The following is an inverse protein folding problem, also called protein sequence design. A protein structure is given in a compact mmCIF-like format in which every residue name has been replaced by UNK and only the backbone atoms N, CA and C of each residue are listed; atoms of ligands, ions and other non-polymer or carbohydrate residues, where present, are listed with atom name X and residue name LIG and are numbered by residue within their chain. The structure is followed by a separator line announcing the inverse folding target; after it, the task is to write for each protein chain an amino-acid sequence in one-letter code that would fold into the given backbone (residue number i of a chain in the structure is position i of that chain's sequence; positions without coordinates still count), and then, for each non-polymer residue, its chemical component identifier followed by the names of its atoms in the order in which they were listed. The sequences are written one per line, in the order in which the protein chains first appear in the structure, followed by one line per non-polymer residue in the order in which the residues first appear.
data_IF_152862729036
#
_entry.id   IF_152862729036
#
_cell.length_a   1.000
_cell.length_b   1.000
_cell.length_c   1.000
_cell.angle_alpha   90.00
_cell.angle_beta   90.00
_cell.angle_gamma   90.00
#
_symmetry.space_group_name_H-M   'P 1'
#
loop_
_entity.id
_entity.type
_entity.pdbx_description
1 polymer ?
#
# COMPACT_ATOMS: atom_id res chain seq x y z
N UNK A 1 -8.69 -20.77 14.77
CA UNK A 1 -8.95 -22.24 15.47
C UNK A 1 -8.35 -23.31 15.09
N UNK A 2 -8.17 -24.14 15.73
CA UNK A 2 -6.90 -25.32 15.75
C UNK A 2 -6.41 -26.04 14.38
N UNK A 3 -7.92 -26.11 13.51
CA UNK A 3 -7.25 -26.34 12.32
C UNK A 3 -6.61 -25.33 11.22
N UNK A 4 -6.69 -24.09 11.70
CA UNK A 4 -6.08 -23.36 10.93
C UNK A 4 -4.20 -23.50 11.06
N UNK A 5 -4.47 -23.47 12.76
CA UNK A 5 -2.87 -23.87 13.50
C UNK A 5 -2.35 -24.92 13.00
N UNK A 6 -3.02 -25.88 12.90
CA UNK A 6 -2.21 -27.46 12.51
C UNK A 6 -1.97 -27.01 11.02
N UNK A 7 -2.65 -26.25 10.37
CA UNK A 7 -2.24 -26.02 8.61
C UNK A 7 -1.27 -25.30 8.74
N UNK A 8 -0.70 -24.24 9.19
CA UNK A 8 0.17 -23.20 9.25
C UNK A 8 1.58 -23.58 9.51
N UNK A 9 1.53 -24.84 11.03
CA UNK A 9 2.84 -25.92 11.12
C UNK A 9 2.99 -26.51 10.44
N UNK A 10 2.00 -27.21 9.66
CA UNK A 10 2.35 -28.01 8.63
C UNK A 10 3.14 -27.67 7.43
N UNK A 11 2.65 -26.60 6.86
CA UNK A 11 3.16 -25.71 6.10
C UNK A 11 3.94 -25.21 5.95
N UNK A 12 4.64 -24.68 7.15
CA UNK A 12 5.93 -23.88 7.73
C UNK A 12 6.97 -25.36 7.92
N UNK A 13 6.71 -26.19 8.29
CA UNK A 13 7.61 -27.23 8.82
C UNK A 13 8.09 -27.14 10.22
N UNK A 14 6.63 -26.33 10.70
CA UNK A 14 7.71 -25.82 12.16
C UNK A 14 6.68 -27.12 13.51
N UNK A 15 7.59 -27.02 14.83
CA UNK A 15 7.31 -27.55 15.60
C UNK A 15 5.93 -26.66 16.43
N UNK A 16 4.92 -26.48 17.11
CA UNK A 16 4.05 -26.00 17.42
C UNK A 16 4.46 -24.69 18.81
N UNK A 17 5.97 -25.03 19.49
CA UNK A 17 6.42 -24.20 19.88
C UNK A 17 7.20 -23.13 19.34
N UNK A 18 7.32 -23.46 17.91
CA UNK A 18 8.08 -22.65 16.70
C UNK A 18 7.10 -21.42 16.49
N UNK A 19 5.99 -21.40 16.26
CA UNK A 19 4.65 -20.72 16.01
C UNK A 19 4.43 -20.01 16.93
N UNK A 20 4.38 -18.41 16.51
CA UNK A 20 3.73 -17.26 17.35
C UNK A 20 2.52 -16.81 16.22
N UNK A 21 1.60 -16.60 16.86
CA UNK A 21 0.50 -16.32 15.80
C UNK A 21 0.11 -14.55 16.82
N UNK A 22 0.53 -13.30 15.74
CA UNK A 22 -0.11 -12.22 15.85
C UNK A 22 -1.61 -12.00 15.30
N UNK A 23 -2.44 -11.69 16.38
CA UNK A 23 -3.72 -11.09 15.66
C UNK A 23 -4.47 -10.19 15.97
N UNK A 24 -4.73 -9.04 14.71
CA UNK A 24 -5.70 -7.80 15.41
C UNK A 24 -6.32 -7.56 14.13
N UNK A 25 -7.73 -7.50 14.54
CA UNK A 25 -8.77 -7.24 13.92
C UNK A 25 -8.25 -5.63 12.91
N UNK A 26 -8.90 -5.53 12.00
CA UNK A 26 -8.63 -4.34 11.11
C UNK A 26 -8.99 -2.39 11.92
N UNK A 27 -10.31 -3.23 12.35
CA UNK A 27 -11.04 -2.01 13.27
C UNK A 27 -9.93 -1.86 14.81
N UNK A 28 -8.79 -2.23 14.83
CA UNK A 28 -7.77 -1.75 16.16
C UNK A 28 -7.01 -0.83 15.53
N UNK A 29 -6.20 -0.08 16.89
CA UNK A 29 -4.77 0.50 16.54
C UNK A 29 -4.25 -0.16 15.71
N UNK A 30 -3.80 -1.52 16.49
CA UNK A 30 -3.06 -2.21 15.68
C UNK A 30 -2.77 -3.09 14.36
N UNK A 31 -4.25 -2.95 13.95
CA UNK A 31 -4.76 -3.45 12.71
C UNK A 31 -4.77 -2.40 11.88
N UNK A 32 -5.07 -1.07 12.37
CA UNK A 32 -5.34 0.23 11.17
C UNK A 32 -3.71 0.45 10.97
N UNK A 33 -2.62 0.62 11.98
CA UNK A 33 -1.17 0.71 11.80
C UNK A 33 -0.31 -0.63 11.31
N UNK A 34 -0.68 -1.82 10.94
CA UNK A 34 0.27 -2.75 10.69
C UNK A 34 0.04 -2.51 9.18
N UNK A 35 -1.55 -2.42 8.51
CA UNK A 35 -2.03 -2.03 7.30
C UNK A 35 -1.30 -0.89 6.88
N UNK A 36 -0.95 0.71 7.21
CA UNK A 36 -0.85 1.77 6.46
C UNK A 36 0.96 1.73 6.61
N UNK A 37 1.52 0.64 7.67
CA UNK A 37 2.92 0.52 7.70
C UNK A 37 3.36 -0.31 6.58
N UNK A 38 2.35 -1.07 5.44
CA UNK A 38 2.51 -1.58 4.28
C UNK A 38 3.21 -0.82 3.17
N UNK A 39 3.07 0.90 3.29
CA UNK A 39 3.20 1.45 2.25
C UNK A 39 4.31 1.54 1.14
N UNK A 40 4.97 0.86 2.02
CA UNK A 40 6.41 0.74 1.06
C UNK A 40 6.64 -0.41 0.06
N UNK A 41 5.63 -1.57 0.87
CA UNK A 41 5.68 -2.69 0.58
C UNK A 41 4.50 -3.19 -0.67
N UNK A 42 3.52 -1.91 -0.58
CA UNK A 42 2.28 -1.97 -1.65
C UNK A 42 3.42 -1.31 -2.82
N UNK A 43 4.34 -0.30 -3.18
CA UNK A 43 5.24 0.04 -3.92
C UNK A 43 6.47 -1.23 -4.23
N UNK A 44 6.88 -1.82 -3.42
CA UNK A 44 7.57 -3.01 -4.32
C UNK A 44 6.32 -4.29 -5.09
N UNK A 45 5.45 -4.29 -4.40
CA UNK A 45 4.39 -4.91 -4.64
C UNK A 45 4.46 -4.30 -6.44
N UNK A 46 3.97 -3.36 -6.33
CA UNK A 46 3.32 -2.44 -7.31
C UNK A 46 4.33 -2.44 -8.61
N UNK A 47 5.74 -2.30 -8.26
CA UNK A 47 6.90 -2.67 -8.56
C UNK A 47 7.33 -3.65 -9.47
N UNK A 48 6.78 -4.92 -8.96
CA UNK A 48 6.86 -6.42 -9.12
C UNK A 48 5.89 -6.36 -10.12
N UNK A 49 4.61 -6.08 -9.98
CA UNK A 49 3.37 -6.49 -11.34
C UNK A 49 3.99 -5.26 -12.42
N UNK A 50 4.40 -4.13 -12.58
CA UNK A 50 4.93 -3.70 -13.80
C UNK A 50 6.54 -4.33 -14.03
N UNK A 51 6.79 -5.59 -13.92
CA UNK A 51 8.26 -5.94 -14.23
C UNK A 51 9.23 -5.62 -14.03
N UNK A 52 9.20 -4.52 -13.12
CA UNK A 52 10.48 -4.00 -12.66
C UNK A 52 11.31 -5.39 -11.84
N UNK A 53 13.03 -5.24 -11.95
CA UNK A 53 13.53 -6.49 -11.08
C UNK A 53 13.57 -5.80 -9.72
N UNK A 54 13.33 -6.40 -8.86
CA UNK A 54 13.17 -6.15 -7.17
C UNK A 54 14.44 -6.16 -6.60
N UNK A 55 15.44 -6.89 -7.00
CA UNK A 55 16.93 -6.87 -6.85
C UNK A 55 17.47 -6.06 -7.34
N UNK A 56 17.17 -4.93 -8.17
CA UNK A 56 17.38 -3.72 -8.61
C UNK A 56 16.68 -2.67 -7.53
N UNK A 57 15.89 -2.97 -6.66
CA UNK A 57 15.55 -1.99 -5.42
C UNK A 57 17.03 -2.18 -4.27
N UNK A 58 17.96 -0.82 -3.98
CA UNK A 58 18.50 -1.39 -3.20
C UNK A 58 18.46 -0.41 -1.71
N UNK A 59 17.47 0.18 -1.22
CA UNK A 59 16.71 0.77 -0.52
C UNK A 59 15.65 1.57 -0.57
N UNK A 60 15.04 1.35 0.61
CA UNK A 60 13.50 2.12 0.45
C UNK A 60 12.97 2.87 1.63
N UNK A 61 12.71 4.08 1.24
CA UNK A 61 11.86 4.59 2.63
C UNK A 61 10.57 4.53 2.46
N UNK A 62 9.33 4.79 2.96
CA UNK A 62 8.29 5.34 2.94
C UNK A 62 7.02 5.60 4.51
N UNK A 63 6.54 6.44 4.28
CA UNK A 63 5.47 7.04 5.02
C UNK A 63 4.13 7.19 4.66
N UNK A 64 2.85 7.18 5.39
CA UNK A 64 1.74 7.50 5.25
C UNK A 64 1.15 7.97 6.19
N UNK A 65 0.34 9.20 6.65
CA UNK A 65 -0.70 9.27 7.54
C UNK A 65 -1.91 8.20 8.42
N UNK A 66 -1.41 8.01 9.62
CA UNK A 66 -2.45 7.08 10.25
C UNK A 66 -3.71 7.44 10.59
N UNK A 67 -4.61 6.76 10.31
CA UNK A 67 -6.20 7.16 10.63
C UNK A 67 -6.57 6.61 11.64
N UNK A 68 -7.71 7.33 12.49
CA UNK A 68 -8.52 6.73 13.39
C UNK A 68 -9.13 5.09 13.21
N UNK A 69 -9.02 4.64 14.12
CA UNK A 69 -9.79 3.49 13.90
C UNK A 69 -11.29 3.34 13.46
N UNK A 70 -11.53 2.40 12.95
CA UNK A 70 -13.26 2.41 12.60
C UNK A 70 -14.03 1.16 12.90
N UNK A 71 -15.20 1.45 14.23
CA UNK A 71 -15.53 0.11 13.99
C UNK A 71 -16.40 -0.71 13.13
N UNK A 72 -16.41 -0.12 11.73
CA UNK A 72 -17.29 -0.81 10.75
C UNK A 72 -15.65 -1.28 10.18
N UNK A 73 -16.20 -2.86 9.57
CA UNK A 73 -14.65 -3.12 9.06
C UNK A 73 -14.52 -2.91 7.79
N UNK A 74 -15.37 -2.21 7.12
CA UNK A 74 -15.09 -1.86 5.10
C UNK A 74 -15.01 -0.21 5.66
N UNK A 75 -15.11 0.05 6.60
CA UNK A 75 -14.79 2.29 6.75
C UNK A 75 -13.42 1.84 7.43
N UNK A 76 -12.54 0.76 8.32
CA UNK A 76 -11.43 0.68 9.06
C UNK A 76 -11.12 -0.38 7.81
N UNK A 77 -11.31 -0.66 6.62
CA UNK A 77 -10.27 -1.54 5.42
C UNK A 77 -10.01 -0.12 4.47
N UNK A 78 -11.40 1.00 4.02
CA UNK A 78 -11.30 1.87 2.95
C UNK A 78 -10.12 3.18 4.03
N UNK A 79 -10.26 3.61 4.68
CA UNK A 79 -9.49 4.31 5.77
C UNK A 79 -8.33 3.83 5.41
N UNK A 80 -7.31 2.86 5.73
CA UNK A 80 -6.59 2.20 5.86
C UNK A 80 -5.70 2.36 4.57
N UNK A 81 -6.45 2.03 3.53
CA UNK A 81 -6.07 2.13 2.01
C UNK A 81 -5.78 3.44 1.43
N UNK A 82 -6.78 4.37 1.59
CA UNK A 82 -6.78 5.65 1.08
C UNK A 82 -5.75 6.25 2.09
N UNK A 83 -5.10 6.11 3.46
CA UNK A 83 -4.20 6.56 4.00
C UNK A 83 -2.74 5.86 3.24
N UNK A 84 -2.78 5.09 2.10
CA UNK A 84 -1.71 4.84 1.38
C UNK A 84 -1.64 5.38 -0.37
N UNK A 85 -3.03 5.20 -1.05
CA UNK A 85 -3.31 5.76 -1.89
C UNK A 85 -3.25 7.13 -2.35
N UNK A 86 -3.85 8.12 -1.14
CA UNK A 86 -3.70 9.48 -1.15
C UNK A 86 -2.78 10.16 -0.38
N UNK A 87 -2.21 9.74 0.43
CA UNK A 87 -1.16 9.90 1.50
C UNK A 87 0.05 9.21 1.75
N UNK A 88 0.62 8.28 0.73
CA UNK A 88 1.58 8.02 0.86
C UNK A 88 2.71 8.46 0.43
N UNK A 89 3.72 8.24 0.99
CA UNK A 89 5.01 8.74 0.10
C UNK A 89 6.27 7.86 0.35
N UNK A 90 6.74 7.67 -0.53
CA UNK A 90 7.79 6.61 -1.13
C UNK A 90 9.40 7.14 -1.82
N UNK A 91 10.00 6.51 -0.96
CA UNK A 91 11.44 6.84 -1.83
C UNK A 91 12.51 5.86 -2.16
N UNK A 92 12.43 5.31 -3.10
CA UNK A 92 13.12 3.96 -3.37
C UNK A 92 14.55 4.59 -4.09
N UNK A 93 15.87 3.93 -3.72
CA UNK A 93 16.78 3.71 -4.35
C UNK A 93 17.27 2.53 -4.73
N UNK A 94 17.43 2.61 -6.55
CA UNK A 94 17.80 1.63 -7.30
C UNK A 94 19.26 1.81 -7.76
N UNK A 95 19.38 0.71 -8.86
CA UNK A 95 20.54 0.34 -9.57
C UNK A 95 20.35 -0.11 -10.52
N UNK A 96 19.57 0.53 -11.76
CA UNK A 96 19.56 -0.06 -12.97
C UNK A 96 19.78 1.47 -14.30
N UNK A 97 19.02 0.90 -14.96
CA UNK A 97 19.47 2.30 -16.41
C UNK A 97 18.35 3.48 -15.63
N UNK A 98 18.95 4.82 -16.41
CA UNK A 98 18.19 5.68 -16.08
C UNK A 98 16.85 5.68 -16.25
N UNK A 99 16.57 5.20 -17.75
CA UNK A 99 14.95 5.28 -18.35
C UNK A 99 14.33 4.29 -18.05
N UNK A 100 15.03 3.35 -17.43
CA UNK A 100 14.41 2.32 -15.92
C UNK A 100 13.71 2.89 -14.89
N UNK A 101 14.44 3.68 -14.12
CA UNK A 101 14.39 4.64 -13.10
C UNK A 101 13.16 5.11 -13.35
N UNK A 102 13.31 6.01 -14.53
CA UNK A 102 12.20 7.20 -15.14
C UNK A 102 11.41 6.51 -14.90
N UNK A 103 10.81 5.70 -15.87
CA UNK A 103 9.74 4.66 -15.85
C UNK A 103 9.01 4.50 -14.99
N UNK A 104 9.76 3.43 -13.62
CA UNK A 104 9.05 3.11 -12.39
C UNK A 104 8.54 4.29 -11.80
N UNK A 105 9.21 5.80 -11.84
CA UNK A 105 8.85 6.44 -10.91
C UNK A 105 7.45 6.89 -11.42
N UNK A 106 7.29 7.29 -12.88
CA UNK A 106 6.10 7.52 -13.37
C UNK A 106 4.94 6.66 -13.03
N UNK A 107 5.20 5.16 -13.38
CA UNK A 107 4.25 4.16 -13.35
C UNK A 107 3.71 3.98 -11.51
N UNK A 108 4.60 3.78 -10.83
CA UNK A 108 4.10 3.33 -9.40
C UNK A 108 3.13 4.07 -8.74
N UNK A 109 2.84 5.71 -9.10
CA UNK A 109 1.71 6.14 -8.24
C UNK A 109 0.18 5.31 -8.68
N UNK A 110 -0.17 5.36 -7.45
CA UNK A 110 -1.87 5.13 -7.23
C UNK A 110 -2.81 5.83 -8.66
N UNK A 111 -2.45 7.70 -9.10
CA UNK A 111 -2.90 8.30 -9.90
C UNK A 111 -2.79 7.56 -11.60
N UNK A 112 -2.03 6.75 -11.45
CA UNK A 112 -1.82 5.66 -12.78
C UNK A 112 -3.42 5.03 -13.08
N UNK A 113 -3.98 4.61 -11.59
CA UNK A 113 -5.24 3.58 -12.27
C UNK A 113 -6.36 4.68 -12.50
N UNK A 114 -6.80 4.06 -13.21
CA UNK A 114 -8.49 4.84 -13.83
C UNK A 114 -9.46 5.05 -12.59
N UNK A 115 -9.18 4.09 -11.49
CA UNK A 115 -9.91 3.66 -9.85
C UNK A 115 -9.94 4.79 -9.20
N UNK A 116 -9.21 5.65 -9.29
CA UNK A 116 -8.46 6.90 -8.87
C UNK A 116 -9.33 7.81 -7.86
N UNK A 117 -9.30 8.79 -7.11
CA UNK A 117 -10.04 10.11 -6.56
C UNK A 117 -11.29 9.59 -5.76
N UNK A 118 -11.74 8.26 -5.10
CA UNK A 118 -12.73 8.60 -4.42
C UNK A 118 -12.32 7.59 -3.35
N UNK A 119 -13.23 7.27 -2.29
CA UNK A 119 -13.10 6.46 -1.10
C UNK A 119 -12.62 5.01 -1.78
N UNK A 120 -11.69 4.28 -1.41
CA UNK A 120 -11.71 2.66 -1.42
C UNK A 120 -12.62 2.13 -0.92
N UNK A 121 -13.53 2.21 0.23
CA UNK A 121 -14.40 1.78 0.70
C UNK A 121 -16.08 1.76 -0.66
N UNK A 122 -16.11 2.66 -0.84
CA UNK A 122 -16.95 3.11 -2.05
C UNK A 122 -16.34 2.28 -3.11
N UNK A 123 -15.71 2.23 -3.92
CA UNK A 123 -15.29 1.44 -4.93
C UNK A 123 -15.18 -0.27 -4.61
N UNK A 124 -15.18 -0.57 -2.95
CA UNK A 124 -15.31 -1.82 -2.51
C UNK A 124 -16.48 -2.20 -3.10
N UNK A 125 -17.46 -1.61 -2.42
CA UNK A 125 -19.38 -1.80 -2.11
C UNK A 125 -19.61 -1.57 -3.61
N UNK A 126 -19.00 -0.82 -4.76
CA UNK A 126 -19.71 -0.77 -6.01
C UNK A 126 -19.32 -1.98 -6.87
N UNK A 127 -18.58 -2.45 -6.40
CA UNK A 127 -18.10 -3.93 -6.91
C UNK A 127 -18.45 -4.99 -6.31
N UNK A 128 -19.48 -4.87 -5.57
CA UNK A 128 -20.02 -5.67 -4.53
C UNK A 128 -19.01 -6.46 -4.00
N UNK A 129 -17.77 -5.93 -3.07
CA UNK A 129 -16.60 -6.33 -2.28
C UNK A 129 -15.91 -7.83 -3.36
N UNK A 130 -15.88 -8.06 -4.61
CA UNK A 130 -15.02 -8.39 -5.68
C UNK A 130 -14.15 -7.44 -5.48
N UNK A 131 -12.67 -7.84 -4.70
CA UNK A 131 -11.19 -7.30 -5.00
C UNK A 131 -10.69 -7.58 -6.90
N UNK A 132 -11.44 -8.35 -7.37
CA UNK A 132 -10.72 -9.02 -8.85
C UNK A 132 -11.08 -7.96 -9.65
N UNK A 133 -12.73 -7.15 -9.81
CA UNK A 133 -13.24 -5.95 -10.57
C UNK A 133 -12.25 -4.29 -10.11
N UNK A 134 -11.70 -4.48 -9.31
CA UNK A 134 -10.83 -3.06 -8.85
C UNK A 134 -9.67 -2.73 -9.58
N UNK A 135 -8.99 -2.11 -10.54
CA UNK A 135 -8.03 -1.72 -10.82
C UNK A 135 -6.81 -2.13 -9.74
N UNK A 136 -6.03 -3.32 -10.36
CA UNK A 136 -4.46 -3.58 -9.52
C UNK A 136 -3.75 -2.74 -8.97
N UNK A 137 -3.44 -1.64 -10.10
CA UNK A 137 -2.59 -0.33 -10.27
C UNK A 137 -3.22 0.32 -9.48
N UNK A 138 -4.03 0.55 -8.86
CA UNK A 138 -5.19 1.16 -7.58
C UNK A 138 -4.16 0.64 -5.64
N UNK A 139 -3.43 -0.45 -6.13
CA UNK A 139 -2.59 -0.76 -4.76
C UNK A 139 -1.10 0.35 -4.67
N UNK A 140 -1.36 1.31 -4.45
CA UNK A 140 -0.11 2.45 -5.10
C UNK A 140 -0.04 2.81 -3.54
N UNK A 141 0.74 3.79 -3.40
CA UNK A 141 1.86 4.83 -2.95
C UNK A 141 1.19 6.26 -3.75
N UNK A 142 0.74 7.24 -3.02
CA UNK A 142 0.30 8.69 -3.82
C UNK A 142 1.67 9.27 -4.30
N UNK A 143 2.69 9.70 -3.76
CA UNK A 143 3.75 9.75 -4.47
C UNK A 143 5.35 8.91 -3.79
N UNK A 144 5.65 9.60 -5.49
CA UNK A 144 6.94 8.24 -5.07
C UNK A 144 7.83 8.99 -6.16
N UNK A 145 9.24 8.88 -5.07
CA UNK A 145 10.47 9.42 -5.71
C UNK A 145 11.24 8.32 -6.05
N UNK A 146 11.91 8.24 -6.76
CA UNK A 146 13.19 7.23 -7.33
C UNK A 146 14.64 7.80 -7.72
N UNK A 147 15.49 6.99 -7.44
CA UNK A 147 16.90 7.91 -6.99
C UNK A 147 17.81 6.66 -7.80
N UNK A 148 18.26 7.16 -8.92
CA UNK A 148 19.30 6.34 -8.96
C UNK A 148 20.98 5.87 -8.75
N UNK A 149 21.37 5.45 -7.98
CA UNK A 149 22.80 5.24 -7.34
C UNK A 149 24.18 5.38 -8.44
N UNK A 150 23.84 4.96 -9.64
CA UNK A 150 24.93 4.41 -10.66
C UNK A 150 25.00 6.11 -11.32
N UNK A 151 23.70 6.82 -11.44
CA UNK A 151 23.73 8.54 -12.30
C UNK A 151 23.44 9.15 -11.15
N UNK A 152 23.16 9.38 -9.92
CA UNK A 152 22.85 10.59 -8.88
C UNK A 152 21.59 11.38 -9.32
N UNK A 153 20.59 10.74 -10.19
CA UNK A 153 19.65 11.22 -10.67
C UNK A 153 17.82 10.63 -9.83
N UNK A 154 17.28 11.68 -9.76
CA UNK A 154 15.89 11.18 -9.02
C UNK A 154 14.87 11.85 -9.85
N UNK A 155 13.62 11.24 -9.91
CA UNK A 155 12.82 11.30 -10.71
C UNK A 155 11.51 11.16 -9.61
N UNK A 156 10.41 11.94 -9.24
CA UNK A 156 9.55 12.14 -8.66
C UNK A 156 8.20 12.26 -9.94
N UNK A 157 6.70 11.50 -9.23
CA UNK A 157 5.86 11.41 -9.85
C UNK A 157 4.32 11.26 -8.93
N UNK A 158 3.14 11.23 -9.03
CA UNK A 158 2.12 11.25 -8.68
C UNK A 158 2.10 12.40 -7.35
N UNK A 159 1.34 12.28 -6.44
CA UNK A 159 1.58 13.56 -5.52
C UNK A 159 0.29 13.65 -4.67
N UNK A 160 0.67 13.93 -3.26
CA UNK A 160 -0.54 13.73 -1.84
C UNK A 160 -1.69 14.77 -2.63
N UNK A 161 -2.76 13.53 -2.20
CA UNK A 161 -4.31 14.29 -2.41
C UNK A 161 -4.96 14.41 -0.72
N UNK A 162 -3.83 15.06 0.05
CA UNK A 162 -4.20 15.51 1.53
C UNK A 162 -5.86 15.78 1.46
N UNK A 163 -6.22 16.83 0.05
CA UNK A 163 -8.02 17.61 0.37
C UNK A 163 -8.82 16.67 0.01
N UNK A 164 -8.75 15.30 -0.50
CA UNK A 164 -9.56 14.12 -0.83
C UNK A 164 -9.44 13.79 0.44
N UNK A 165 -8.12 12.97 0.83
CA UNK A 165 -8.12 12.50 1.73
C UNK A 165 -8.54 12.98 4.05
N UNK A 166 -8.89 14.37 3.51
CA UNK A 166 -9.34 14.95 4.55
C UNK A 166 -11.02 14.94 4.74
N UNK A 167 -11.03 14.92 3.31
CA UNK A 167 -12.91 14.71 3.30
C UNK A 167 -13.46 13.78 3.37
N UNK A 168 -12.73 12.54 3.19
CA UNK A 168 -13.18 11.16 3.51
C UNK A 168 -13.13 10.96 4.57
N UNK A 169 -11.79 11.79 5.92
CA UNK A 169 -11.88 11.15 6.65
C UNK A 169 -12.54 12.19 8.25
N UNK A 170 -12.79 13.63 7.68
CA UNK A 170 -13.03 14.65 8.52
C UNK A 170 -14.78 14.80 8.42
N UNK A 171 -15.44 14.75 6.97
CA UNK A 171 -16.65 14.45 6.89
C UNK A 171 -16.52 16.39 6.35
N UNK A 172 -17.90 16.59 5.94
CA UNK A 172 -17.98 17.87 5.79
C UNK A 172 -17.71 19.15 6.85
N UNK A 173 -17.31 20.26 6.63
CA UNK A 173 -16.79 20.58 7.75
C UNK A 173 -18.47 21.17 8.24
N UNK A 174 -18.78 21.29 9.68
CA UNK A 174 -19.92 21.50 10.75
C UNK A 174 -20.44 23.33 9.95
#
# INVERSE_FOLDING_TARGET
PRVLIDKVLTQCGLDPAGLTIVLTPTSSLAGTTQVVARVLEVALHKAHELGFPLAAIVDGSACAPLPAPSPDGVEAMGRTNDAILYGGQVRLTVRCDDAEAERLARELPSSSSKDYGRSFADTFREVEFDFYKIDPGLFAPSEVWVSNVASGRSWRAGGLDMGLLRSLWLGAPA
#
